data_IF_014418976443
#
_entry.id   IF_014418976443
#
_cell.length_a   1.000
_cell.length_b   1.000
_cell.length_c   1.000
_cell.angle_alpha   90.00
_cell.angle_beta   90.00
_cell.angle_gamma   90.00
#
_symmetry.space_group_name_H-M   'P 1'
#
loop_
_entity.id
_entity.type
_entity.pdbx_description
1 polymer ?
#
# COMPACT_ATOMS: atom_id res chain seq x y z
N UNK A 1 8.25 27.51 -1.06
CA UNK A 1 8.79 26.41 -0.62
C UNK A 1 8.03 24.82 -0.61
N UNK A 2 8.90 23.78 -1.36
CA UNK A 2 8.50 22.76 -1.58
C UNK A 2 7.89 22.12 -0.15
N UNK A 3 6.91 21.53 0.00
CA UNK A 3 7.16 20.08 1.39
C UNK A 3 7.90 19.21 0.56
N UNK A 4 8.86 19.09 1.89
CA UNK A 4 9.75 17.61 1.62
C UNK A 4 8.91 16.19 1.11
N UNK A 5 7.90 16.40 1.22
CA UNK A 5 6.78 15.45 1.06
C UNK A 5 6.19 15.14 -0.37
N UNK A 6 6.76 16.28 -1.27
CA UNK A 6 6.51 16.60 -2.54
C UNK A 6 7.75 16.41 -3.00
N UNK A 7 9.02 15.94 -2.57
CA UNK A 7 10.65 16.11 -3.73
C UNK A 7 10.46 14.34 -3.94
N UNK A 8 10.23 14.43 -5.06
CA UNK A 8 10.07 13.12 -5.98
C UNK A 8 11.95 12.59 -5.70
N UNK A 9 11.92 10.87 -5.35
CA UNK A 9 13.35 10.32 -5.64
C UNK A 9 13.80 9.97 -7.26
N UNK A 10 14.82 10.77 -7.24
CA UNK A 10 15.93 10.44 -8.41
C UNK A 10 16.44 9.26 -8.25
N UNK A 11 15.93 8.18 -9.49
CA UNK A 11 16.33 6.81 -9.17
C UNK A 11 17.55 6.44 -10.20
N UNK A 12 17.94 4.83 -10.66
CA UNK A 12 18.48 5.02 -11.80
C UNK A 12 17.80 4.42 -12.65
N UNK A 13 18.03 3.53 -13.48
CA UNK A 13 17.74 2.48 -14.47
C UNK A 13 15.85 1.78 -13.96
N UNK A 14 15.23 1.54 -14.86
CA UNK A 14 14.06 0.80 -14.30
C UNK A 14 14.94 -0.56 -14.03
N UNK A 15 15.07 -1.29 -14.74
CA UNK A 15 16.07 -2.57 -14.29
C UNK A 15 16.20 -2.49 -12.79
N UNK A 16 17.01 -1.49 -12.54
CA UNK A 16 17.81 -0.98 -11.40
C UNK A 16 16.87 -0.92 -9.69
N UNK A 17 15.66 -0.10 -10.77
CA UNK A 17 14.68 -0.18 -9.77
C UNK A 17 13.61 -1.38 -8.92
N UNK A 18 13.65 -2.20 -10.52
CA UNK A 18 12.92 -3.10 -10.32
C UNK A 18 13.78 -4.08 -9.05
N UNK A 19 14.87 -4.13 -9.48
CA UNK A 19 16.01 -5.22 -8.53
C UNK A 19 15.72 -5.14 -7.31
N UNK A 20 15.64 -3.51 -7.06
CA UNK A 20 15.70 -2.85 -5.88
C UNK A 20 14.56 -3.42 -4.86
N UNK A 21 13.54 -3.38 -5.28
CA UNK A 21 12.34 -3.90 -4.85
C UNK A 21 11.50 -4.68 -4.85
N UNK A 22 11.87 -5.79 -5.93
CA UNK A 22 12.08 -7.41 -5.96
C UNK A 22 13.34 -7.82 -4.44
N UNK A 23 14.24 -7.32 -4.44
CA UNK A 23 15.17 -7.18 -3.12
C UNK A 23 14.39 -7.39 -1.74
N UNK A 24 14.15 -5.93 -1.92
CA UNK A 24 13.10 -5.98 -0.53
C UNK A 24 11.64 -6.23 -0.32
N UNK A 25 11.07 -6.62 -1.76
CA UNK A 25 10.24 -8.28 -1.46
C UNK A 25 10.70 -9.59 -1.02
N UNK A 26 12.17 -9.85 -1.21
CA UNK A 26 12.68 -11.21 -1.19
C UNK A 26 12.64 -11.05 0.23
N UNK A 27 13.16 -9.74 1.29
CA UNK A 27 14.08 -9.48 2.44
C UNK A 27 12.60 -9.82 3.77
N UNK A 28 11.26 -9.93 2.87
CA UNK A 28 10.12 -9.77 3.89
C UNK A 28 9.29 -10.75 3.35
N UNK A 29 10.06 -11.51 2.51
CA UNK A 29 9.16 -12.92 2.03
C UNK A 29 8.67 -13.61 3.27
N UNK A 30 9.16 -14.04 3.97
CA UNK A 30 9.24 -15.23 4.97
C UNK A 30 9.24 -14.53 6.40
N UNK A 31 9.68 -13.52 6.14
CA UNK A 31 9.90 -12.70 7.91
C UNK A 31 8.94 -11.35 7.84
N UNK A 32 7.89 -10.85 8.97
CA UNK A 32 7.94 -9.91 8.80
C UNK A 32 8.84 -8.56 9.05
N UNK A 33 8.55 -8.21 8.44
CA UNK A 33 9.67 -6.48 8.58
C UNK A 33 9.44 -6.04 9.22
N UNK A 34 10.60 -5.25 10.28
CA UNK A 34 10.83 -4.68 11.21
C UNK A 34 9.70 -3.53 11.71
N UNK A 35 8.97 -2.71 10.60
CA UNK A 35 8.17 -1.64 10.72
C UNK A 35 6.71 -2.50 11.22
N UNK A 36 6.43 -3.48 10.62
CA UNK A 36 5.39 -3.71 10.92
C UNK A 36 5.20 -4.59 12.20
N UNK A 37 6.39 -5.25 12.94
CA UNK A 37 6.38 -5.55 14.47
C UNK A 37 6.51 -4.57 15.26
N UNK A 38 7.06 -3.30 14.73
CA UNK A 38 6.82 -2.22 15.66
C UNK A 38 5.42 -1.36 15.66
N UNK A 39 4.60 -1.78 14.47
CA UNK A 39 3.40 -1.28 14.74
C UNK A 39 2.63 -1.92 15.61
N UNK A 40 2.45 -3.38 15.08
CA UNK A 40 1.61 -4.30 16.22
C UNK A 40 1.97 -3.87 17.61
N UNK A 41 2.84 -3.40 18.18
CA UNK A 41 3.14 -2.92 19.27
C UNK A 41 3.00 -1.60 20.03
N UNK A 42 2.35 -0.97 18.68
CA UNK A 42 2.24 0.26 19.23
C UNK A 42 3.19 1.73 19.16
N UNK A 43 4.06 1.12 18.48
CA UNK A 43 5.38 1.79 18.06
C UNK A 43 5.02 2.72 17.08
N UNK A 44 4.65 3.68 16.85
CA UNK A 44 4.10 4.51 15.55
C UNK A 44 5.47 6.13 15.35
N UNK A 45 6.41 6.00 14.33
CA UNK A 45 7.55 6.94 14.32
C UNK A 45 6.88 7.87 14.79
N UNK A 46 6.00 8.28 14.11
CA UNK A 46 5.42 9.65 13.84
C UNK A 46 4.41 9.90 14.83
N UNK A 47 3.94 9.04 15.54
CA UNK A 47 2.80 9.24 16.80
C UNK A 47 1.89 9.69 16.54
N UNK A 48 1.11 9.04 14.88
CA UNK A 48 -0.09 9.28 14.17
C UNK A 48 -1.14 8.31 15.07
N UNK A 49 -2.63 8.66 15.40
CA UNK A 49 -3.28 7.79 16.51
C UNK A 49 -3.86 8.92 17.05
N UNK A 50 -5.33 9.07 16.82
CA UNK A 50 -6.11 9.99 17.87
C UNK A 50 -6.17 9.93 19.27
N UNK A 51 -6.09 10.44 19.96
CA UNK A 51 -6.68 10.35 21.96
C UNK A 51 -5.64 9.34 22.16
N UNK A 52 -4.11 9.81 21.70
CA UNK A 52 -3.35 8.30 22.33
C UNK A 52 -3.08 7.42 22.13
N UNK A 53 -4.03 6.85 20.74
CA UNK A 53 -3.95 5.30 20.58
C UNK A 53 -4.06 4.93 19.23
N UNK A 54 -2.65 3.44 18.95
CA UNK A 54 -2.83 3.39 17.69
C UNK A 54 -3.48 2.00 16.78
N UNK A 55 -4.76 1.87 17.47
CA UNK A 55 -5.10 1.59 16.54
C UNK A 55 -6.22 1.74 15.17
N UNK A 56 -6.36 3.00 15.35
CA UNK A 56 -6.95 3.56 14.25
C UNK A 56 -6.01 4.25 13.29
N UNK A 57 -4.73 3.77 13.20
CA UNK A 57 -3.43 3.99 12.70
C UNK A 57 -3.57 2.52 12.30
N UNK A 58 -3.55 1.40 13.03
CA UNK A 58 -3.39 0.00 12.23
C UNK A 58 -4.93 -0.23 11.12
N UNK A 59 -5.61 0.50 11.59
CA UNK A 59 -6.64 0.21 10.69
C UNK A 59 -6.64 1.35 9.21
N UNK A 60 -5.80 2.41 9.43
CA UNK A 60 -5.89 2.93 8.37
C UNK A 60 -4.30 2.05 7.57
N UNK A 61 -3.30 1.71 8.32
CA UNK A 61 -2.45 0.92 7.52
C UNK A 61 -3.18 -0.33 6.68
N UNK A 62 -3.73 -0.73 7.42
CA UNK A 62 -4.53 -2.35 6.71
C UNK A 62 -5.51 -1.90 5.61
N UNK A 63 -6.23 -1.23 5.27
CA UNK A 63 -6.87 -0.50 4.35
C UNK A 63 -6.69 0.41 3.54
N UNK A 64 -5.32 1.20 3.92
CA UNK A 64 -4.47 1.65 2.69
C UNK A 64 -3.69 1.25 1.91
N UNK A 65 -3.29 -0.20 2.27
CA UNK A 65 -2.40 -0.81 1.50
C UNK A 65 -3.49 -1.77 1.02
N UNK A 66 -4.07 -2.71 1.33
CA UNK A 66 -5.18 -2.94 0.68
C UNK A 66 -5.96 -2.03 -0.90
N UNK A 67 -6.23 -1.00 -0.41
CA UNK A 67 -6.53 -0.47 -1.62
C UNK A 67 -5.83 0.75 -2.04
N UNK A 68 -4.26 0.32 -2.12
CA UNK A 68 -3.18 0.83 -2.67
C UNK A 68 -2.80 -0.77 -3.65
N UNK A 69 -3.25 -1.95 -2.94
CA UNK A 69 -2.84 -3.30 -3.94
C UNK A 69 -3.49 -3.26 -4.75
N UNK A 70 -4.93 -3.58 -4.53
CA UNK A 70 -6.44 -4.21 -4.92
C UNK A 70 -7.10 -3.35 -6.22
N UNK A 71 -6.89 -1.81 -5.77
CA UNK A 71 -7.46 -0.88 -6.87
C UNK A 71 -6.06 -0.60 -7.81
N UNK A 72 -5.53 0.20 -6.64
CA UNK A 72 -4.51 1.66 -7.53
C UNK A 72 -3.26 0.74 -8.38
N UNK A 73 -2.66 0.01 -7.71
CA UNK A 73 -1.41 -0.15 -8.66
C UNK A 73 -2.08 -1.63 -9.58
N UNK A 74 -3.04 -2.47 -9.20
CA UNK A 74 -4.11 -3.55 -10.27
C UNK A 74 -4.63 -2.70 -11.17
N UNK A 75 -5.19 -1.88 -10.94
CA UNK A 75 -5.68 -0.92 -12.15
C UNK A 75 -4.65 -0.42 -13.12
N UNK A 76 -3.74 -0.12 -12.27
CA UNK A 76 -2.34 0.69 -13.29
C UNK A 76 -1.74 -0.48 -14.36
N UNK A 77 -1.52 -1.59 -13.48
CA UNK A 77 -1.07 -2.65 -14.35
C UNK A 77 -2.01 -3.16 -15.39
N UNK A 78 -3.52 -3.24 -14.85
CA UNK A 78 -4.39 -3.38 -15.81
C UNK A 78 -4.81 -3.18 -16.99
N UNK A 79 -4.51 -1.84 -16.79
CA UNK A 79 -4.51 -0.64 -17.85
C UNK A 79 -3.19 -0.86 -18.84
N UNK A 80 -1.91 -0.84 -18.29
CA UNK A 80 -1.42 -0.96 -19.19
C UNK A 80 -0.85 -2.10 -19.59
N UNK A 81 -1.38 -3.51 -19.40
CA UNK A 81 -1.19 -4.55 -20.35
C UNK A 81 -2.93 -4.45 -20.78
N UNK A 82 -3.81 -4.64 -20.69
CA UNK A 82 -4.96 -4.70 -21.45
C UNK A 82 -5.04 -3.35 -22.19
N UNK A 83 -4.64 -2.71 -22.52
CA UNK A 83 -4.08 -0.93 -23.62
C UNK A 83 -3.24 -0.58 -23.35
N UNK A 84 -2.12 -1.73 -24.89
CA UNK A 84 -0.74 -0.96 -24.61
C UNK A 84 -0.90 0.29 -25.61
N UNK A 85 -2.01 0.64 -26.42
CA UNK A 85 -2.55 1.83 -27.56
C UNK A 85 -3.02 3.06 -26.43
N UNK A 86 -2.92 2.98 -25.44
CA UNK A 86 -3.05 4.40 -24.24
C UNK A 86 -1.93 5.19 -24.24
N UNK A 87 -2.00 6.69 -23.98
CA UNK A 87 -0.84 7.46 -23.33
C UNK A 87 -0.26 7.42 -22.64
N UNK A 88 1.01 6.66 -22.55
CA UNK A 88 1.76 6.03 -21.77
C UNK A 88 2.14 7.40 -20.63
N UNK A 89 2.19 8.64 -21.06
CA UNK A 89 2.83 10.23 -20.30
C UNK A 89 1.46 10.26 -19.63
N UNK A 90 0.35 10.31 -19.70
CA UNK A 90 -1.11 10.58 -19.22
C UNK A 90 -0.95 9.69 -17.98
N UNK A 91 -0.98 8.49 -17.91
CA UNK A 91 -1.03 7.39 -17.01
C UNK A 91 0.04 7.69 -16.30
N UNK A 92 1.49 7.70 -16.46
CA UNK A 92 2.74 8.28 -15.57
C UNK A 92 2.03 9.14 -15.06
N UNK A 93 1.56 10.31 -15.17
CA UNK A 93 1.55 11.81 -14.53
C UNK A 93 0.18 11.36 -13.34
N UNK A 94 -0.81 10.58 -14.03
CA UNK A 94 -1.67 9.88 -12.89
C UNK A 94 -0.94 9.30 -11.32
N UNK A 95 -0.06 8.21 -12.15
CA UNK A 95 0.44 7.45 -11.04
C UNK A 95 1.28 7.97 -10.67
N UNK A 96 2.45 9.17 -11.04
CA UNK A 96 2.88 10.09 -9.92
C UNK A 96 2.61 10.67 -8.81
N UNK A 97 1.47 11.40 -9.59
CA UNK A 97 0.55 11.98 -8.19
C UNK A 97 -0.21 11.35 -6.95
N UNK A 98 -0.96 10.37 -7.32
CA UNK A 98 -1.35 9.14 -6.48
C UNK A 98 0.08 8.37 -5.90
N UNK A 99 1.04 7.84 -6.70
CA UNK A 99 1.81 6.82 -6.07
C UNK A 99 2.48 8.15 -4.66
N UNK A 100 2.86 9.14 -5.02
CA UNK A 100 3.76 9.98 -4.58
C UNK A 100 2.77 10.35 -2.75
N UNK A 101 1.43 10.23 -2.96
CA UNK A 101 0.23 10.75 -2.27
C UNK A 101 0.81 9.39 -1.42
N UNK A 102 0.27 8.20 -2.08
CA UNK A 102 0.65 6.70 -1.62
C UNK A 102 1.45 6.33 -0.32
N UNK A 103 2.52 7.30 -0.63
CA UNK A 103 4.17 6.81 -0.24
C UNK A 103 4.04 7.78 0.77
N UNK A 104 3.49 8.91 0.56
CA UNK A 104 3.55 9.52 2.26
C UNK A 104 2.35 8.94 3.11
N UNK A 105 1.45 8.67 2.32
CA UNK A 105 0.22 7.72 3.46
C UNK A 105 1.55 6.75 4.28
N UNK A 106 1.72 5.59 3.62
CA UNK A 106 2.52 4.59 4.36
C UNK A 106 3.50 5.11 5.33
N UNK A 107 4.02 6.32 5.21
CA UNK A 107 5.04 7.27 6.24
C UNK A 107 3.98 7.39 7.69
N UNK A 108 2.89 7.98 6.90
CA UNK A 108 1.99 8.38 8.05
C UNK A 108 1.66 7.37 8.82
N UNK A 109 1.22 6.27 8.68
CA UNK A 109 0.45 5.20 9.05
C UNK A 109 1.64 4.06 9.90
N UNK A 110 2.93 4.86 9.99
CA UNK A 110 4.01 4.07 10.21
C UNK A 110 4.96 2.95 9.86
N UNK A 111 4.74 3.14 8.85
CA UNK A 111 5.25 2.11 7.63
C UNK A 111 6.30 2.60 6.70
N UNK A 112 7.05 3.25 7.17
CA UNK A 112 8.16 4.05 6.64
C UNK A 112 8.90 3.71 5.38
N UNK A 113 9.64 2.40 5.47
CA UNK A 113 10.11 1.68 4.89
C UNK A 113 9.57 1.48 3.13
N UNK A 114 7.78 0.43 3.90
CA UNK A 114 7.00 0.63 2.36
C UNK A 114 6.73 2.04 1.72
N UNK A 115 7.13 3.52 2.39
CA UNK A 115 6.98 4.81 2.05
C UNK A 115 8.15 4.69 0.92
N UNK A 116 8.81 4.74 1.39
CA UNK A 116 10.70 4.84 0.30
C UNK A 116 10.45 3.85 -0.41
N UNK A 117 9.88 2.25 -0.36
CA UNK A 117 9.80 1.15 -1.83
C UNK A 117 9.01 2.02 -2.72
N UNK A 118 7.74 2.40 -2.24
CA UNK A 118 6.96 3.59 -2.87
C UNK A 118 7.63 4.66 -3.42
N UNK A 119 8.36 5.20 -3.30
CA UNK A 119 9.07 6.23 -4.01
C UNK A 119 10.12 6.00 -4.59
N UNK A 120 10.80 4.76 -4.50
CA UNK A 120 11.12 4.20 -6.01
C UNK A 120 10.59 4.02 -6.90
N UNK A 121 9.36 3.25 -6.78
CA UNK A 121 8.47 3.10 -7.82
C UNK A 121 8.03 4.58 -8.10
N UNK A 122 7.55 5.46 -7.81
CA UNK A 122 6.97 6.83 -8.58
C UNK A 122 8.31 7.39 -8.84
N UNK A 123 9.89 7.47 -8.77
CA UNK A 123 10.86 7.66 -9.34
C UNK A 123 11.06 7.09 -10.56
N UNK A 124 10.97 5.73 -10.69
CA UNK A 124 10.78 4.74 -11.68
C UNK A 124 9.74 5.10 -12.99
N UNK A 125 8.92 5.12 -12.57
CA UNK A 125 7.61 4.92 -13.53
C UNK A 125 7.88 6.55 -14.59
N UNK A 126 8.48 7.37 -14.01
CA UNK A 126 9.11 8.81 -14.62
C UNK A 126 9.83 8.31 -15.71
N UNK A 127 10.66 7.03 -15.88
CA UNK A 127 11.46 6.64 -16.62
C UNK A 127 11.21 6.01 -17.57
N UNK A 128 9.85 5.02 -17.73
CA UNK A 128 9.65 4.13 -18.47
C UNK A 128 9.22 5.17 -19.61
N UNK A 129 9.70 4.18 -20.53
CA UNK A 129 9.41 4.35 -22.44
C UNK A 129 8.63 3.87 -23.30
N UNK A 130 8.48 2.50 -22.24
CA UNK A 130 7.27 1.68 -23.03
C UNK A 130 5.93 1.33 -21.98
N UNK A 131 4.88 1.12 -22.51
CA UNK A 131 3.44 0.64 -21.36
C UNK A 131 3.73 -0.65 -20.96
N UNK A 132 4.93 -1.60 -21.24
CA UNK A 132 5.63 -3.09 -20.86
C UNK A 132 6.43 -2.64 -19.20
N UNK A 133 7.14 -1.30 -19.82
CA UNK A 133 8.37 -0.93 -19.26
C UNK A 133 7.29 -0.88 -17.53
N UNK A 134 6.26 0.21 -18.14
CA UNK A 134 5.39 0.84 -17.07
C UNK A 134 4.98 -0.37 -15.89
N UNK A 135 4.15 -1.50 -16.88
CA UNK A 135 3.66 -2.65 -16.33
C UNK A 135 5.01 -3.27 -15.22
N UNK A 136 5.63 -4.09 -16.14
CA UNK A 136 6.43 -4.80 -15.12
C UNK A 136 7.20 -4.44 -13.69
N UNK A 137 7.43 -2.93 -13.93
CA UNK A 137 7.68 -1.90 -12.58
C UNK A 137 6.36 -1.83 -11.81
N UNK A 138 5.46 -1.81 -12.06
CA UNK A 138 3.99 -1.80 -11.77
C UNK A 138 3.52 -3.07 -10.84
N UNK A 139 4.16 -3.89 -11.50
CA UNK A 139 4.13 -5.61 -11.15
C UNK A 139 4.82 -5.68 -9.98
N UNK A 140 5.86 -5.61 -9.79
CA UNK A 140 7.45 -5.67 -9.16
C UNK A 140 6.67 -4.48 -7.58
N UNK A 141 6.15 -3.41 -7.84
CA UNK A 141 5.74 -2.87 -6.47
C UNK A 141 4.40 -3.57 -5.91
N UNK A 142 3.32 -3.96 -7.17
CA UNK A 142 2.02 -4.45 -6.09
C UNK A 142 2.37 -5.74 -5.88
N UNK A 143 3.61 -6.48 -6.06
CA UNK A 143 3.74 -7.63 -5.43
C UNK A 143 4.79 -7.78 -3.64
N UNK A 144 5.93 -6.54 -4.15
CA UNK A 144 6.08 -5.92 -2.54
C UNK A 144 4.67 -5.83 -1.84
N UNK A 145 3.84 -4.33 -2.35
CA UNK A 145 2.89 -4.21 -1.59
C UNK A 145 1.59 -5.69 -0.96
N UNK A 146 1.84 -6.10 -1.70
CA UNK A 146 0.67 -7.25 -1.77
C UNK A 146 1.37 -8.08 -0.09
N UNK A 147 2.59 -8.76 -0.14
CA UNK A 147 3.45 -8.83 0.62
C UNK A 147 3.22 -8.47 2.12
N UNK A 148 3.63 -6.65 2.18
CA UNK A 148 3.43 -6.26 3.22
C UNK A 148 2.27 -6.40 3.65
N UNK A 149 1.20 -5.65 3.02
CA UNK A 149 -0.05 -6.26 3.07
C UNK A 149 -0.72 -7.40 4.12
N UNK A 150 -0.13 -8.45 3.53
CA UNK A 150 -0.29 -9.53 4.29
C UNK A 150 0.30 -9.56 5.57
N UNK A 151 1.54 -8.80 5.88
CA UNK A 151 2.20 -9.40 7.13
C UNK A 151 1.69 -8.24 8.15
N UNK A 152 0.75 -6.88 7.55
CA UNK A 152 0.06 -5.89 8.49
C UNK A 152 -1.68 -7.00 8.72
N UNK A 153 -2.01 -7.41 7.82
CA UNK A 153 -3.57 -8.19 8.19
C UNK A 153 -2.87 -9.32 8.78
N UNK A 154 -1.85 -10.15 9.11
CA UNK A 154 -1.29 -11.25 10.00
C UNK A 154 -1.63 -10.56 11.69
N UNK A 155 -0.66 -9.16 11.68
CA UNK A 155 -0.31 -8.15 12.99
C UNK A 155 -1.77 -7.50 13.50
N UNK A 156 -2.58 -7.16 12.47
CA UNK A 156 -4.00 -6.70 12.57
C UNK A 156 -4.48 -7.40 14.14
N UNK A 157 -5.05 -6.67 15.32
CA UNK A 157 -5.80 -7.42 16.26
C UNK A 157 -6.96 -7.61 15.78
N UNK A 158 -6.89 -8.68 15.05
CA UNK A 158 -8.85 -9.27 15.00
C UNK A 158 -9.70 -9.77 15.96
N UNK A 159 -8.89 -10.08 16.80
CA UNK A 159 -9.19 -10.32 18.46
C UNK A 159 -10.20 -9.80 18.81
N UNK A 160 -10.28 -8.08 18.66
CA UNK A 160 -11.03 -6.92 18.77
C UNK A 160 -12.32 -7.30 18.24
N UNK A 161 -12.38 -8.08 17.27
CA UNK A 161 -14.24 -8.32 16.71
C UNK A 161 -14.72 -8.91 17.62
N UNK A 162 -14.36 -9.58 18.04
CA UNK A 162 -15.50 -10.49 19.56
C UNK A 162 -16.27 -9.73 20.18
N UNK A 163 -15.87 -8.52 20.52
CA UNK A 163 -16.26 -7.57 21.28
C UNK A 163 -17.43 -6.79 20.01
N UNK A 164 -17.38 -7.21 18.80
CA UNK A 164 -18.65 -6.98 17.54
C UNK A 164 -19.09 -7.31 16.65
N UNK A 165 -19.73 -8.99 17.80
CA UNK A 165 -20.29 -9.82 16.63
C UNK A 165 -21.81 -9.68 16.69
N UNK A 166 -22.20 -9.39 15.13
CA UNK A 166 -23.47 -9.20 14.52
C UNK A 166 -24.44 -10.09 15.38
N UNK A 167 -25.29 -9.42 15.36
CA UNK A 167 -26.65 -10.21 16.02
C UNK A 167 -27.43 -10.99 14.25
N UNK A 168 -27.54 -12.36 14.63
CA UNK A 168 -28.24 -12.88 13.39
C UNK A 168 -29.09 -11.62 12.22
N UNK A 169 -28.50 -11.20 11.54
CA UNK A 169 -29.31 -10.58 10.50
C UNK A 169 -30.74 -11.76 10.54
N UNK A 170 -30.85 -12.62 9.64
CA UNK A 170 -31.52 -14.02 9.59
C UNK A 170 -32.59 -13.96 10.73
N UNK A 171 -31.97 -13.89 11.80
CA UNK A 171 -32.74 -14.10 13.18
C UNK A 171 -33.27 -13.44 13.43
N UNK A 172 -33.29 -11.88 13.74
CA UNK A 172 -33.73 -10.93 13.83
C UNK A 172 -35.06 -10.31 12.42
N UNK A 173 -34.57 -10.72 11.45
CA UNK A 173 -36.13 -10.43 10.58
C UNK A 173 -36.84 -11.64 10.86
N UNK A 174 -36.53 -13.25 11.13
CA UNK A 174 -37.44 -14.04 11.62
C UNK A 174 -38.28 -14.30 12.82
N UNK A 175 -37.66 -13.02 13.99
CA UNK A 175 -38.00 -12.71 15.33
C UNK A 175 -38.99 -11.44 14.95
N UNK A 176 -39.06 -10.59 13.94
CA UNK A 176 -39.72 -9.55 13.78
C UNK A 176 -41.10 -9.94 12.92
N UNK A 177 -41.08 -11.31 11.93
CA UNK A 177 -41.79 -11.64 11.27
C UNK A 177 -42.93 -12.67 12.30
N UNK A 178 -42.56 -12.81 13.55
CA UNK A 178 -43.03 -14.21 14.44
C UNK A 178 -43.73 -13.24 15.65
N UNK A 179 -43.94 -11.87 15.36
CA UNK A 179 -44.34 -10.60 16.45
C UNK A 179 -45.94 -9.85 16.03
#
# INVERSE_FOLDING_TARGET
>A
MVAQAEVRREVGTIDDVIAEIDAAREAIWEKPPQEVLDLSVGKVPLGTGAKNNYLSTMIFAENELRTLTDEILWFAWATATRHPELDLKTLVAYMDEMGQYKANMNIYVGLPEAGEVMKLYVGGIRKAATMQEFADLTQSIMTYMNRLHGWVDIAFPWGLVDGFKRVNPIQRIADAANA
#
